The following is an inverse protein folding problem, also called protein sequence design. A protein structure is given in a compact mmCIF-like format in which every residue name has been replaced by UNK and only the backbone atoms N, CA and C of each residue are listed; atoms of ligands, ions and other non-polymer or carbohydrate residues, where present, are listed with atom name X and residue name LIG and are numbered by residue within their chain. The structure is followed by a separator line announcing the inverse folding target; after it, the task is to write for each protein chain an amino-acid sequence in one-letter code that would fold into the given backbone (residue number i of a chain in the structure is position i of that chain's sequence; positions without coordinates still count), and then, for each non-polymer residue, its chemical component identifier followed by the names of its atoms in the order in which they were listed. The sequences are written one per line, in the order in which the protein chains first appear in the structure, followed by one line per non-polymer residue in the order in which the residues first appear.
data_IF_860907882749
#
_entry.id   IF_860907882749
#
_cell.length_a   1.000
_cell.length_b   1.000
_cell.length_c   1.000
_cell.angle_alpha   90.00
_cell.angle_beta   90.00
_cell.angle_gamma   90.00
#
_symmetry.space_group_name_H-M   'P 1'
#
loop_
_entity.id
_entity.type
_entity.pdbx_description
1 polymer ?
#
# COMPACT_ATOMS: atom_id res chain seq x y z
N UNK A 1 26.88 -31.74 14.53
CA UNK A 1 25.39 -32.03 14.55
C UNK A 1 25.08 -30.68 13.53
N UNK A 2 24.95 -30.76 11.76
CA UNK A 2 24.49 -29.61 11.09
C UNK A 2 23.10 -29.59 11.36
N UNK A 3 22.65 -28.18 11.35
CA UNK A 3 20.78 -28.21 10.89
C UNK A 3 20.49 -28.63 9.44
N UNK A 4 19.69 -29.50 9.61
CA UNK A 4 18.38 -30.11 8.57
C UNK A 4 18.61 -28.50 7.28
N UNK A 5 19.37 -28.97 5.93
CA UNK A 5 18.73 -28.27 4.74
C UNK A 5 17.39 -28.95 4.68
N UNK A 6 16.03 -28.64 4.92
CA UNK A 6 15.00 -28.68 4.16
C UNK A 6 13.94 -28.64 4.96
N UNK A 7 13.72 -27.50 4.88
CA UNK A 7 12.02 -27.53 5.45
C UNK A 7 11.04 -25.72 4.57
N UNK A 8 12.09 -25.62 3.43
CA UNK A 8 10.82 -24.53 2.80
C UNK A 8 10.57 -25.79 1.62
N UNK A 9 9.58 -26.14 2.00
CA UNK A 9 8.66 -26.41 1.10
C UNK A 9 8.26 -25.74 -0.09
N UNK A 10 8.10 -25.49 -1.13
CA UNK A 10 7.99 -24.62 -1.74
C UNK A 10 7.25 -23.69 -1.97
N UNK A 11 6.61 -22.95 -1.72
CA UNK A 11 6.20 -21.18 -2.39
C UNK A 11 6.72 -21.36 -4.32
N UNK A 12 6.22 -21.94 -4.83
CA UNK A 12 5.97 -21.81 -6.18
C UNK A 12 6.03 -20.10 -5.78
N UNK A 13 7.07 -19.16 -6.37
CA UNK A 13 6.72 -17.41 -7.13
C UNK A 13 5.71 -17.68 -7.53
N UNK A 14 5.07 -17.01 -6.99
CA UNK A 14 3.46 -16.22 -7.07
C UNK A 14 3.85 -15.67 -8.39
N UNK A 15 3.20 -16.41 -9.87
CA UNK A 15 3.91 -15.93 -11.23
C UNK A 15 2.90 -14.66 -11.39
N UNK A 16 3.65 -13.54 -11.02
CA UNK A 16 2.33 -12.04 -10.97
C UNK A 16 1.96 -12.63 -12.09
N UNK A 17 0.55 -12.06 -12.47
CA UNK A 17 -0.17 -12.26 -13.63
C UNK A 17 0.21 -11.55 -14.83
N UNK A 18 0.80 -11.93 -15.91
CA UNK A 18 0.99 -11.33 -16.71
C UNK A 18 0.27 -10.55 -17.85
N UNK A 19 0.04 -9.41 -17.90
CA UNK A 19 -1.15 -8.49 -18.28
C UNK A 19 -0.32 -8.10 -19.30
N UNK A 20 -0.77 -7.51 -20.90
CA UNK A 20 -0.75 -6.91 -21.83
C UNK A 20 -1.47 -5.98 -22.54
N UNK A 21 -0.76 -4.96 -22.62
CA UNK A 21 -1.53 -3.48 -23.30
C UNK A 21 -0.93 -2.90 -24.22
N UNK A 22 -1.76 -2.47 -25.35
CA UNK A 22 -1.39 -1.75 -26.63
C UNK A 22 -1.24 -0.31 -26.71
N UNK A 23 -0.35 0.65 -26.69
CA UNK A 23 -0.18 1.93 -26.91
C UNK A 23 -0.26 2.47 -28.16
N UNK A 24 -0.95 3.30 -28.38
CA UNK A 24 -0.38 4.33 -29.38
C UNK A 24 0.70 5.56 -29.62
N UNK A 25 0.58 5.73 -30.57
CA UNK A 25 2.10 6.64 -31.07
C UNK A 25 2.04 8.33 -30.75
N UNK A 26 0.68 8.37 -30.43
CA UNK A 26 0.55 10.06 -30.61
C UNK A 26 0.08 10.86 -28.91
N UNK A 27 0.48 11.72 -29.03
CA UNK A 27 0.72 12.72 -27.35
C UNK A 27 0.16 14.00 -27.35
N UNK A 28 -1.08 14.40 -28.37
CA UNK A 28 -2.22 15.26 -28.70
C UNK A 28 -3.30 15.36 -27.92
N UNK A 29 -3.65 16.59 -27.46
CA UNK A 29 -5.25 16.42 -26.76
C UNK A 29 -6.01 16.73 -28.32
N UNK A 30 -7.17 16.33 -27.58
CA UNK A 30 -8.17 16.62 -29.06
C UNK A 30 -9.63 16.87 -27.97
N UNK A 31 -10.20 17.86 -28.93
CA UNK A 31 -11.52 18.31 -28.19
C UNK A 31 -12.82 17.54 -29.10
N UNK A 32 -13.64 16.81 -28.50
CA UNK A 32 -14.26 15.75 -29.26
C UNK A 32 -15.94 16.61 -29.37
N UNK A 33 -16.26 17.56 -30.70
CA UNK A 33 -17.37 18.47 -31.12
C UNK A 33 -19.14 17.74 -30.96
N UNK A 34 -18.77 16.04 -30.11
CA UNK A 34 -19.53 15.75 -29.95
C UNK A 34 -20.09 15.11 -28.34
N UNK A 35 -21.19 14.85 -27.58
CA UNK A 35 -21.95 14.19 -26.66
C UNK A 35 -21.47 12.71 -26.36
N UNK A 36 -20.92 12.71 -25.02
CA UNK A 36 -20.93 11.32 -24.82
C UNK A 36 -21.49 10.62 -24.70
N UNK A 37 -21.33 9.04 -25.57
CA UNK A 37 -22.20 8.01 -25.92
C UNK A 37 -22.22 7.14 -24.69
N UNK A 38 -23.42 5.86 -24.50
CA UNK A 38 -23.15 4.99 -23.76
C UNK A 38 -22.02 4.57 -23.43
N UNK A 39 -21.03 4.14 -24.12
CA UNK A 39 -20.04 3.33 -24.19
C UNK A 39 -18.56 4.22 -23.43
N UNK A 40 -18.50 5.75 -23.76
CA UNK A 40 -17.97 6.82 -23.14
C UNK A 40 -18.18 6.98 -21.61
N UNK A 41 -19.47 6.26 -21.15
CA UNK A 41 -20.41 6.67 -19.68
C UNK A 41 -19.74 5.57 -19.30
N UNK A 42 -20.39 4.24 -20.01
CA UNK A 42 -19.64 2.78 -19.15
C UNK A 42 -18.10 2.26 -19.16
N UNK A 43 -17.68 3.23 -19.89
CA UNK A 43 -15.89 3.27 -19.75
C UNK A 43 -15.42 4.64 -18.40
N UNK A 44 -16.16 5.31 -18.49
CA UNK A 44 -16.24 6.63 -17.05
C UNK A 44 -16.07 5.51 -15.70
N UNK A 45 -17.08 4.85 -15.92
CA UNK A 45 -17.90 4.16 -15.03
C UNK A 45 -17.12 3.03 -14.51
N UNK A 46 -16.53 2.05 -15.82
CA UNK A 46 -15.66 1.24 -14.74
C UNK A 46 -14.53 1.07 -14.75
N UNK A 47 -14.06 2.14 -15.35
CA UNK A 47 -12.29 3.02 -14.90
C UNK A 47 -12.39 3.35 -13.15
N UNK A 48 -13.55 4.07 -13.00
CA UNK A 48 -13.37 4.33 -11.71
C UNK A 48 -13.94 3.43 -10.54
N UNK A 49 -14.66 2.66 -11.02
CA UNK A 49 -14.96 1.20 -9.98
C UNK A 49 -13.03 -0.13 -10.10
N UNK A 50 -12.29 0.08 -11.02
CA UNK A 50 -11.64 -0.96 -11.29
C UNK A 50 -10.49 -0.06 -10.82
N UNK A 51 -9.65 1.10 -11.91
CA UNK A 51 -8.13 1.42 -11.72
C UNK A 51 -8.31 2.69 -10.83
N UNK A 52 -9.51 3.41 -10.64
CA UNK A 52 -9.66 4.81 -10.03
C UNK A 52 -9.30 4.00 -8.56
N UNK A 53 -9.92 3.10 -7.90
CA UNK A 53 -9.93 2.21 -6.85
C UNK A 53 -8.55 1.71 -6.41
N UNK A 54 -8.01 0.83 -7.52
CA UNK A 54 -6.71 0.27 -7.68
C UNK A 54 -5.46 1.50 -6.34
N UNK A 55 -5.69 2.40 -8.17
CA UNK A 55 -5.22 3.82 -7.79
C UNK A 55 -5.05 4.68 -6.54
N UNK A 56 -5.85 4.57 -5.52
CA UNK A 56 -6.48 5.27 -4.65
C UNK A 56 -6.14 4.65 -3.32
N UNK A 57 -5.97 2.90 -3.20
CA UNK A 57 -5.27 1.62 -2.67
C UNK A 57 -3.91 2.75 -2.51
N UNK A 58 -2.93 2.51 -4.07
CA UNK A 58 -1.74 2.95 -3.51
C UNK A 58 -1.19 4.03 -3.25
N UNK A 59 -1.98 5.35 -3.69
CA UNK A 59 -1.88 6.29 -3.26
C UNK A 59 -1.88 6.25 -1.41
N UNK A 60 -2.65 5.88 -0.64
CA UNK A 60 -2.95 5.43 0.92
C UNK A 60 -1.68 4.95 0.77
N UNK A 61 -1.14 3.61 0.12
CA UNK A 61 0.24 2.85 0.70
C UNK A 61 1.28 4.02 0.50
N UNK A 62 1.22 5.04 -0.26
CA UNK A 62 2.69 6.05 -0.52
C UNK A 62 2.27 6.69 0.92
N UNK A 63 1.27 7.74 1.27
CA UNK A 63 1.00 7.96 2.97
C UNK A 63 1.48 7.05 3.83
N UNK A 64 1.67 5.71 3.84
CA UNK A 64 1.52 5.26 5.40
C UNK A 64 3.16 5.12 5.25
N UNK A 65 3.90 4.86 4.18
CA UNK A 65 4.88 4.88 3.77
C UNK A 65 5.82 6.44 4.05
N UNK A 66 5.34 7.32 3.57
CA UNK A 66 5.91 8.84 4.39
C UNK A 66 5.48 8.86 5.72
N UNK A 67 4.53 8.88 6.40
CA UNK A 67 4.06 8.70 8.22
C UNK A 67 5.20 7.87 8.36
N UNK A 68 5.70 6.96 8.07
CA UNK A 68 6.58 5.69 8.94
C UNK A 68 7.89 6.32 8.81
N UNK A 69 8.08 7.39 7.31
CA UNK A 69 9.52 7.95 7.28
C UNK A 69 9.45 9.37 8.68
N UNK A 70 8.49 9.63 8.45
CA UNK A 70 8.30 10.79 9.35
C UNK A 70 9.08 10.11 10.81
N UNK A 71 8.10 9.14 11.43
CA UNK A 71 8.06 8.68 12.99
C UNK A 71 9.72 8.39 12.68
N UNK A 72 10.41 8.00 12.00
CA UNK A 72 11.77 7.10 11.79
C UNK A 72 12.87 8.83 12.49
N UNK A 73 12.56 9.66 11.20
CA UNK A 73 12.93 10.93 11.34
C UNK A 73 12.74 11.78 12.46
N UNK A 74 12.14 11.59 13.10
CA UNK A 74 11.23 12.29 14.18
C UNK A 74 12.38 11.70 15.65
N UNK A 75 11.81 10.70 15.23
CA UNK A 75 12.91 9.95 16.52
C UNK A 75 14.36 10.07 16.60
N UNK A 76 15.19 10.09 15.04
CA UNK A 76 16.74 10.10 15.50
C UNK A 76 16.91 11.67 15.52
N UNK A 77 16.41 12.65 15.36
CA UNK A 77 16.16 14.29 15.92
C UNK A 77 16.09 14.57 17.76
N UNK A 78 15.10 13.77 18.08
CA UNK A 78 14.65 14.42 19.74
C UNK A 78 16.64 14.27 20.14
N UNK A 79 16.09 14.97 21.43
CA UNK A 79 18.00 14.96 22.23
C UNK A 79 17.97 13.88 23.23
N UNK A 80 18.72 13.37 23.96
CA UNK A 80 18.68 12.05 24.76
C UNK A 80 18.56 12.14 25.80
N UNK A 81 17.46 13.46 26.07
CA UNK A 81 16.70 13.73 27.56
C UNK A 81 15.03 12.60 28.19
N UNK A 82 15.43 13.00 29.55
CA UNK A 82 13.96 12.23 29.98
C UNK A 82 13.02 12.54 29.07
N UNK A 83 12.72 13.95 28.68
CA UNK A 83 11.30 14.50 28.28
C UNK A 83 11.33 13.92 26.79
N UNK A 84 12.42 13.20 26.20
CA UNK A 84 12.42 12.93 24.97
C UNK A 84 12.15 11.44 24.82
N UNK A 85 12.47 10.61 26.06
CA UNK A 85 12.03 9.15 26.57
C UNK A 85 10.57 9.13 26.22
N UNK A 86 9.61 9.85 26.97
CA UNK A 86 7.76 10.39 26.80
C UNK A 86 7.67 10.93 25.49
N UNK A 87 8.42 11.75 24.66
CA UNK A 87 8.02 11.98 23.44
C UNK A 87 8.50 10.81 22.20
N UNK A 88 9.18 9.79 22.30
CA UNK A 88 9.38 8.37 21.53
C UNK A 88 8.66 7.52 21.84
N UNK A 89 7.99 7.58 23.44
CA UNK A 89 6.88 6.44 23.63
C UNK A 89 5.81 6.77 23.07
N UNK A 90 5.33 8.34 23.11
CA UNK A 90 3.76 8.82 22.45
C UNK A 90 3.80 8.61 20.85
N UNK A 91 5.46 8.54 20.52
CA UNK A 91 5.41 8.88 18.74
C UNK A 91 5.13 7.03 18.26
N UNK A 92 5.46 6.32 19.04
CA UNK A 92 5.58 4.96 18.76
C UNK A 92 3.94 4.37 19.11
N UNK A 93 3.31 5.37 19.78
CA UNK A 93 2.09 4.65 20.84
C UNK A 93 1.07 5.66 19.25
N UNK A 94 1.25 6.74 18.68
CA UNK A 94 0.31 6.83 18.00
C UNK A 94 0.79 6.10 16.66
N UNK A 95 2.12 6.17 15.95
CA UNK A 95 2.17 5.09 15.04
C UNK A 95 1.43 4.03 14.92
N UNK A 96 1.41 3.04 16.64
CA UNK A 96 1.03 1.53 16.21
C UNK A 96 -0.73 1.51 16.42
N UNK A 97 -1.27 2.50 16.26
CA UNK A 97 -2.34 3.42 16.56
C UNK A 97 -2.99 3.45 15.32
N UNK A 98 -2.43 4.25 14.45
CA UNK A 98 -2.81 4.77 13.28
C UNK A 98 -2.42 3.35 12.04
N UNK A 99 -1.47 2.75 12.34
CA UNK A 99 -1.22 1.39 11.45
C UNK A 99 -2.51 0.48 11.98
N UNK A 100 -3.27 0.41 13.47
CA UNK A 100 -4.10 -0.70 13.77
C UNK A 100 -5.45 0.33 13.01
N UNK A 101 -5.66 1.89 12.52
CA UNK A 101 -6.21 2.13 11.83
C UNK A 101 -6.32 1.70 10.18
N UNK A 102 -5.63 1.70 9.36
CA UNK A 102 -4.60 1.31 8.41
C UNK A 102 -5.34 0.11 8.32
N UNK A 103 -4.89 -1.36 9.16
CA UNK A 103 -5.18 -2.50 9.14
C UNK A 103 -6.84 -2.58 8.92
N UNK A 104 -7.34 -1.70 9.64
CA UNK A 104 -9.23 -1.86 9.40
C UNK A 104 -9.60 -1.24 8.42
N UNK A 105 -8.74 -0.18 7.49
CA UNK A 105 -9.18 0.62 6.61
C UNK A 105 -9.38 -0.47 5.21
N UNK A 106 -8.06 -1.58 5.53
CA UNK A 106 -7.83 -2.35 4.11
C UNK A 106 -8.77 -3.50 4.85
N UNK A 107 -9.60 -4.10 5.87
CA UNK A 107 -10.12 -5.30 5.94
C UNK A 107 -11.32 -4.62 5.27
N UNK A 108 -11.49 -3.44 5.88
CA UNK A 108 -12.92 -2.79 5.16
C UNK A 108 -13.25 -2.71 3.44
N UNK A 109 -12.30 -2.18 3.00
CA UNK A 109 -11.71 -2.10 1.66
C UNK A 109 -11.87 -3.15 0.87
N UNK A 110 -10.79 -4.32 1.39
CA UNK A 110 -10.88 -5.77 1.25
C UNK A 110 -12.35 -6.05 0.92
N UNK A 111 -13.19 -6.32 2.02
CA UNK A 111 -14.42 -6.81 2.66
C UNK A 111 -15.59 -5.83 1.10
N UNK A 112 -15.03 -4.73 0.89
CA UNK A 112 -16.26 -3.84 -0.09
C UNK A 112 -15.79 -4.44 -1.27
N UNK A 113 -14.59 -4.30 -1.97
CA UNK A 113 -14.41 -4.44 -3.19
C UNK A 113 -13.80 -5.62 -3.70
N UNK A 114 -13.76 -7.02 -2.61
CA UNK A 114 -13.33 -8.08 -3.18
C UNK A 114 -14.80 -8.89 -3.18
N UNK A 115 -14.29 -10.16 -4.33
CA UNK A 115 -15.49 -11.24 -3.98
C UNK A 115 -15.35 -11.88 -2.52
N UNK A 116 -16.19 -12.59 -1.79
CA UNK A 116 -15.82 -13.52 -0.91
C UNK A 116 -14.59 -14.29 -1.44
N UNK A 117 -14.66 -15.07 -2.01
CA UNK A 117 -13.32 -15.79 -2.01
C UNK A 117 -12.02 -14.60 -2.20
N UNK A 118 -11.78 -14.07 -2.81
CA UNK A 118 -10.89 -13.07 -2.96
C UNK A 118 -10.62 -12.35 -1.45
N UNK A 119 -11.67 -12.02 -0.77
CA UNK A 119 -11.46 -11.27 0.15
C UNK A 119 -10.86 -12.35 1.45
N UNK A 120 -11.83 -14.14 1.85
CA UNK A 120 -11.22 -14.64 2.57
C UNK A 120 -9.97 -15.04 2.35
N UNK A 121 -9.27 -15.17 1.22
CA UNK A 121 -7.47 -15.41 0.67
C UNK A 121 -6.62 -14.28 1.43
N UNK A 122 -7.22 -13.20 1.67
CA UNK A 122 -7.01 -11.63 2.00
C UNK A 122 -7.23 -11.56 3.78
N UNK A 123 -8.26 -12.29 3.94
CA UNK A 123 -8.44 -12.92 5.79
C UNK A 123 -7.51 -13.75 6.56
N UNK A 124 -6.96 -14.79 5.46
CA UNK A 124 -5.99 -15.51 5.97
C UNK A 124 -4.62 -15.15 5.93
N UNK A 125 -4.09 -14.17 5.04
CA UNK A 125 -3.06 -14.12 4.94
C UNK A 125 -2.29 -12.91 5.83
N UNK A 126 -3.50 -11.88 6.54
CA UNK A 126 -3.91 -11.07 7.49
C UNK A 126 -3.01 -11.70 8.72
N UNK A 127 -4.68 -12.72 9.02
CA UNK A 127 -4.22 -13.36 10.29
C UNK A 127 -2.90 -14.46 10.28
N UNK A 128 -2.24 -14.83 9.06
CA UNK A 128 -1.21 -15.18 9.17
C UNK A 128 0.29 -14.48 9.10
N UNK A 129 -0.20 -13.11 9.13
CA UNK A 129 1.34 -12.16 9.69
C UNK A 129 0.87 -11.94 10.90
N UNK A 130 -0.42 -12.04 12.20
CA UNK A 130 0.05 -12.60 13.37
C UNK A 130 0.53 -13.61 13.38
N UNK A 131 0.50 -14.77 13.20
CA UNK A 131 0.93 -16.06 13.31
C UNK A 131 2.26 -16.40 13.16
N UNK A 132 2.55 -16.16 12.01
CA UNK A 132 4.38 -16.03 11.81
C UNK A 132 5.05 -15.02 12.14
N UNK A 133 5.14 -13.69 12.20
CA UNK A 133 5.48 -12.35 12.07
C UNK A 133 5.66 -12.33 14.17
N UNK A 134 6.95 -12.24 14.96
CA UNK A 134 6.47 -11.87 16.41
C UNK A 134 7.12 -10.51 15.98
N UNK A 135 7.47 -9.58 15.53
CA UNK A 135 7.46 -8.26 15.73
C UNK A 135 6.16 -7.73 15.63
N UNK A 136 5.26 -8.49 14.55
CA UNK A 136 3.78 -8.50 13.93
C UNK A 136 2.87 -8.43 15.56
N UNK A 137 3.13 -9.39 16.10
CA UNK A 137 2.60 -9.41 17.42
C UNK A 137 2.78 -8.80 18.66
N UNK A 138 4.35 -8.01 18.40
CA UNK A 138 5.12 -7.22 19.67
C UNK A 138 4.33 -5.91 19.19
N UNK A 139 4.40 -5.25 17.81
CA UNK A 139 3.52 -3.94 18.37
C UNK A 139 2.40 -4.28 18.13
N UNK A 140 1.29 -4.97 17.61
CA UNK A 140 0.00 -4.74 17.89
C UNK A 140 -0.09 -5.07 19.38
N UNK A 141 0.70 -5.40 20.22
CA UNK A 141 -0.07 -5.83 21.90
C UNK A 141 1.05 -4.41 22.51
N UNK A 142 1.54 -4.39 22.30
CA UNK A 142 2.81 -2.72 22.32
C UNK A 142 1.40 -1.58 22.66
N UNK A 143 1.23 -1.63 21.61
CA UNK A 143 0.11 -0.47 21.59
C UNK A 143 -0.91 -0.27 22.63
N UNK A 144 -1.55 -1.81 23.11
CA UNK A 144 -2.10 -1.95 24.35
C UNK A 144 -1.74 -1.79 25.61
N UNK A 145 -0.29 -2.14 26.33
CA UNK A 145 0.34 -1.96 27.30
C UNK A 145 0.52 -0.71 27.24
N UNK A 146 1.29 0.27 25.48
CA UNK A 146 1.49 1.97 26.42
C UNK A 146 0.32 2.56 26.25
N UNK A 147 -1.05 2.29 25.98
CA UNK A 147 -2.24 2.95 26.39
C UNK A 147 -2.43 3.12 28.10
N UNK A 148 -1.90 2.20 28.48
CA UNK A 148 -2.15 1.98 30.07
C UNK A 148 -0.47 2.10 31.04
N UNK A 149 0.33 2.19 30.37
CA UNK A 149 1.51 2.70 30.87
C UNK A 149 2.75 3.59 30.50
N UNK A 150 3.08 4.74 30.95
CA UNK A 150 3.88 6.20 30.06
C UNK A 150 5.15 5.06 29.84
N UNK A 151 5.83 4.49 30.87
CA UNK A 151 6.96 4.30 30.92
C UNK A 151 7.64 2.76 30.37
N UNK A 152 6.89 2.83 28.84
CA UNK A 152 7.50 1.85 27.98
C UNK A 152 9.25 2.06 27.62
N UNK A 153 10.00 2.92 27.27
CA UNK A 153 10.84 3.21 26.71
C UNK A 153 11.88 3.13 28.28
N UNK A 154 12.57 2.15 28.44
CA UNK A 154 13.60 1.96 29.55
C UNK A 154 15.51 2.74 28.84
N UNK A 155 15.24 2.69 27.39
CA UNK A 155 16.41 3.50 27.66
C UNK A 155 16.62 3.88 25.71
N UNK A 156 17.37 4.83 25.79
CA UNK A 156 17.74 5.23 24.35
C UNK A 156 19.65 5.44 24.18
N UNK A 157 19.97 4.58 23.18
CA UNK A 157 21.32 4.84 22.92
C UNK A 157 21.51 5.35 21.42
N UNK A 158 22.20 6.32 21.26
CA UNK A 158 22.37 7.05 19.87
C UNK A 158 23.60 6.39 19.12
N UNK A 159 24.37 6.51 18.26
CA UNK A 159 25.21 5.55 17.35
C UNK A 159 25.45 6.73 16.23
N UNK A 160 26.63 6.85 15.72
CA UNK A 160 26.92 7.11 14.14
C UNK A 160 27.29 6.13 13.64
N UNK A 161 26.36 6.50 12.17
CA UNK A 161 26.40 5.53 11.18
C UNK A 161 27.94 5.89 10.12
N UNK A 162 28.22 4.84 9.09
CA UNK A 162 29.03 5.37 8.31
C UNK A 162 29.15 6.32 7.19
N UNK A 163 27.85 7.22 7.49
CA UNK A 163 27.54 8.56 6.91
C UNK A 163 27.54 9.63 7.35
N UNK A 164 28.04 9.55 8.97
CA UNK A 164 27.66 10.65 9.89
C UNK A 164 26.47 10.82 10.47
N UNK A 165 25.50 10.17 9.87
CA UNK A 165 23.75 9.99 10.57
C UNK A 165 23.98 9.59 11.74
N UNK A 166 23.26 10.11 12.23
CA UNK A 166 22.84 9.73 13.96
C UNK A 166 21.96 8.70 14.05
N UNK A 167 21.92 7.67 14.33
CA UNK A 167 20.33 6.71 14.33
C UNK A 167 20.59 6.66 16.44
N UNK A 168 19.27 6.42 16.35
CA UNK A 168 19.04 5.69 17.39
C UNK A 168 18.19 4.34 17.87
N UNK A 169 18.74 3.67 19.11
CA UNK A 169 18.40 2.17 19.27
C UNK A 169 17.43 2.39 20.63
N UNK A 170 16.29 2.42 20.15
CA UNK A 170 14.84 2.93 21.98
C UNK A 170 14.80 0.95 22.12
N UNK A 171 15.19 1.10 23.40
CA UNK A 171 15.10 -0.77 24.21
C UNK A 171 13.66 -0.44 24.91
N UNK A 172 13.33 -0.78 24.87
CA UNK A 172 12.00 -1.17 25.85
C UNK A 172 12.46 -1.31 27.55
N UNK A 173 11.39 -0.85 28.40
CA UNK A 173 12.05 -1.10 29.91
C UNK A 173 10.90 -2.34 29.70
N UNK A 174 11.56 -3.18 30.54
CA UNK A 174 11.66 -4.78 30.95
C UNK A 174 10.71 -4.83 32.12
N UNK A 175 10.85 -3.81 32.71
CA UNK A 175 9.84 -4.13 33.90
C UNK A 175 8.15 -3.73 33.88
N UNK A 176 8.11 -3.29 32.50
CA UNK A 176 6.64 -3.23 31.53
C UNK A 176 6.15 -4.56 31.58
N UNK A 177 7.14 -5.28 30.85
CA UNK A 177 6.49 -6.44 30.33
C UNK A 177 6.32 -7.86 31.19
N UNK A 178 5.24 -7.95 30.77
CA UNK A 178 4.23 -8.73 32.00
C UNK A 178 4.13 -9.96 31.60
N UNK A 179 4.13 -11.39 31.95
CA UNK A 179 3.52 -12.55 31.55
C UNK A 179 2.37 -12.84 30.19
N UNK A 180 1.45 -11.56 31.04
CA UNK A 180 0.27 -11.73 29.69
C UNK A 180 0.93 -10.82 27.90
N UNK A 181 1.63 -10.28 28.46
CA UNK A 181 2.76 -9.18 27.02
C UNK A 181 3.08 -10.86 26.39
N UNK A 182 4.27 -11.65 27.19
CA UNK A 182 4.70 -12.73 27.22
C UNK A 182 4.46 -13.49 26.28
N UNK A 183 2.57 -13.96 26.69
CA UNK A 183 1.51 -15.06 26.48
C UNK A 183 1.29 -14.29 25.08
N UNK A 184 0.82 -13.40 24.86
CA UNK A 184 0.08 -12.78 23.59
C UNK A 184 1.44 -12.59 22.53
N UNK A 185 2.27 -12.46 22.77
CA UNK A 185 3.65 -12.15 21.76
C UNK A 185 3.63 -13.89 21.18
N UNK A 186 3.73 -14.65 22.34
CA UNK A 186 4.28 -15.79 22.44
C UNK A 186 5.75 -15.70 22.59
N UNK A 187 6.11 -15.51 23.18
CA UNK A 187 7.72 -14.88 23.75
C UNK A 187 8.09 -15.22 25.15
N UNK A 188 9.31 -15.19 25.62
CA UNK A 188 9.24 -15.42 26.87
C UNK A 188 10.51 -14.20 27.52
N UNK A 189 10.19 -14.15 28.98
CA UNK A 189 11.51 -13.24 29.50
C UNK A 189 12.66 -12.91 28.88
N UNK A 190 13.22 -14.52 28.77
CA UNK A 190 14.70 -14.82 27.94
C UNK A 190 14.48 -14.21 26.75
N UNK A 191 13.72 -14.02 25.74
CA UNK A 191 14.03 -13.55 24.66
C UNK A 191 14.26 -12.11 24.79
N UNK A 192 13.61 -11.17 25.56
CA UNK A 192 14.30 -10.06 25.88
C UNK A 192 15.49 -9.63 26.48
N UNK A 193 15.67 -10.71 27.11
CA UNK A 193 17.35 -10.85 27.53
C UNK A 193 18.18 -9.81 26.38
N UNK A 194 18.49 -10.47 25.23
CA UNK A 194 19.24 -10.76 24.36
C UNK A 194 18.62 -8.93 23.67
N UNK A 195 19.40 -7.74 23.85
CA UNK A 195 19.49 -6.44 23.35
C UNK A 195 18.62 -6.32 22.04
N UNK A 196 18.78 -6.91 21.50
CA UNK A 196 18.79 -7.19 19.46
C UNK A 196 16.86 -6.91 19.38
N UNK A 197 16.41 -7.96 20.62
CA UNK A 197 15.08 -8.06 20.59
C UNK A 197 14.46 -7.17 21.47
N UNK A 198 15.16 -6.77 22.52
CA UNK A 198 14.69 -5.81 23.50
C UNK A 198 14.90 -4.20 22.50
N UNK A 199 15.38 -4.22 21.94
CA UNK A 199 15.39 -2.93 20.67
C UNK A 199 14.18 -3.04 20.25
N UNK A 200 13.00 -2.13 19.95
CA UNK A 200 11.93 -1.92 19.33
C UNK A 200 12.08 -1.78 18.46
N UNK A 201 12.80 -0.83 17.70
CA UNK A 201 13.07 -0.07 16.15
C UNK A 201 12.91 -1.41 15.45
N UNK A 202 13.96 -2.63 15.21
CA UNK A 202 13.62 -3.36 14.31
C UNK A 202 12.27 -4.78 14.46
N UNK A 203 11.83 -4.26 15.56
CA UNK A 203 10.25 -4.61 15.53
C UNK A 203 9.23 -4.03 14.97
N UNK A 204 9.53 -2.37 15.36
CA UNK A 204 8.76 -1.30 14.24
C UNK A 204 8.62 -1.41 12.48
N UNK A 205 10.04 -1.74 12.36
CA UNK A 205 10.15 -1.77 10.79
C UNK A 205 9.44 -2.91 10.25
N UNK A 206 9.55 -4.14 10.77
CA UNK A 206 9.26 -5.38 10.71
C UNK A 206 7.50 -5.23 10.45
N UNK A 207 6.98 -4.71 12.20
CA UNK A 207 5.62 -4.37 12.13
C UNK A 207 5.09 -3.51 10.62
N UNK A 208 5.78 -2.63 10.26
CA UNK A 208 5.07 -1.88 9.44
C UNK A 208 5.56 -2.58 7.75
N UNK A 209 6.55 -2.85 7.35
CA UNK A 209 6.33 -4.39 6.59
C UNK A 209 5.98 -4.81 6.41
N UNK A 210 5.04 -5.36 7.34
CA UNK A 210 3.92 -6.47 7.22
C UNK A 210 2.47 -5.67 6.97
N UNK A 211 2.38 -4.42 7.33
CA UNK A 211 1.50 -3.83 6.63
C UNK A 211 1.35 -3.17 5.11
N UNK A 212 2.41 -3.05 5.07
CA UNK A 212 3.37 -2.79 3.52
C UNK A 212 2.47 -4.11 2.68
N UNK A 213 3.14 -5.14 3.00
CA UNK A 213 2.67 -6.45 2.49
C UNK A 213 1.15 -7.01 2.35
N UNK A 214 0.16 -5.91 3.64
CA UNK A 214 -1.01 -5.99 3.38
C UNK A 214 -2.04 -5.28 2.09
N UNK A 215 -1.33 -4.37 1.80
CA UNK A 215 -1.57 -3.30 0.78
C UNK A 215 -1.36 -3.74 -0.60
N UNK A 216 0.19 -4.28 -1.22
CA UNK A 216 -0.13 -5.17 -1.92
C UNK A 216 -0.64 -6.60 -2.31
N UNK A 217 -0.64 -7.28 -1.13
CA UNK A 217 -1.70 -8.40 -0.85
C UNK A 217 -3.38 -8.01 -2.00
N UNK A 218 -3.60 -7.00 -1.36
CA UNK A 218 -4.92 -6.80 -1.34
C UNK A 218 -5.06 -5.76 -2.95
N UNK A 219 -4.55 -5.01 -3.12
CA UNK A 219 -3.83 -4.79 -4.50
C UNK A 219 -3.75 -5.53 -5.38
N UNK A 220 -2.99 -7.18 -4.99
CA UNK A 220 -2.82 -8.07 -6.44
C UNK A 220 -3.90 -8.66 -7.07
N UNK A 221 -4.67 -9.16 -5.33
CA UNK A 221 -6.23 -10.07 -5.49
C UNK A 221 -7.29 -9.03 -6.10
N UNK A 222 -7.79 -7.74 -6.03
CA UNK A 222 -8.42 -7.01 -6.77
C UNK A 222 -7.67 -6.82 -7.83
N UNK A 223 -6.75 -6.69 -8.87
CA UNK A 223 -5.91 -6.91 -9.83
C UNK A 223 -6.40 -7.61 -10.65
N UNK A 224 -6.29 -8.88 -10.13
CA UNK A 224 -6.78 -10.63 -10.15
C UNK A 224 -8.10 -10.68 -10.81
N UNK A 225 -8.70 -10.47 -10.08
CA UNK A 225 -10.32 -10.29 -10.40
C UNK A 225 -10.86 -9.26 -10.76
N UNK A 226 -10.19 -8.20 -11.36
CA UNK A 226 -10.64 -7.55 -12.27
C UNK A 226 -10.25 -7.02 -13.72
N UNK A 227 -8.62 -8.25 -13.92
CA UNK A 227 -7.99 -8.28 -14.68
C UNK A 227 -8.54 -8.33 -16.44
N UNK A 228 -10.10 -8.83 -16.15
CA UNK A 228 -10.43 -9.32 -17.77
C UNK A 228 -11.42 -7.81 -17.62
N UNK A 229 -12.38 -7.44 -16.80
CA UNK A 229 -12.77 -5.63 -17.14
C UNK A 229 -12.00 -4.92 -17.32
N UNK A 230 -10.51 -5.23 -16.98
CA UNK A 230 -9.60 -3.93 -17.51
C UNK A 230 -9.22 -3.81 -19.07
N UNK A 231 -8.93 -5.33 -19.52
CA UNK A 231 -9.02 -5.55 -20.72
C UNK A 231 -10.34 -5.07 -22.04
N UNK A 232 -11.23 -5.84 -21.30
CA UNK A 232 -12.36 -5.26 -22.14
C UNK A 232 -12.43 -3.68 -22.03
N UNK A 233 -11.88 -2.75 -21.33
CA UNK A 233 -11.93 -1.32 -21.04
C UNK A 233 -10.89 -1.03 -22.20
N UNK A 234 -9.64 -1.66 -22.17
CA UNK A 234 -8.64 -1.44 -22.89
C UNK A 234 -9.05 -1.35 -24.65
N UNK A 235 -9.56 -2.83 -24.66
CA UNK A 235 -9.75 -2.99 -26.29
C UNK A 235 -11.18 -2.19 -26.70
N UNK A 236 -12.22 -1.83 -25.84
CA UNK A 236 -12.99 -0.60 -26.26
C UNK A 236 -12.53 0.65 -26.35
N UNK A 237 -11.75 1.39 -25.52
CA UNK A 237 -11.01 2.03 -26.03
C UNK A 237 -9.94 2.52 -26.94
N UNK A 238 -9.48 1.09 -27.33
CA UNK A 238 -8.56 1.21 -29.05
C UNK A 238 -9.72 0.93 -29.72
N UNK A 239 -11.07 0.33 -29.80
CA UNK A 239 -11.66 0.41 -30.80
C UNK A 239 -12.39 1.59 -31.60
N UNK A 240 -12.20 2.55 -30.57
CA UNK A 240 -13.01 3.98 -30.81
C UNK A 240 -11.78 4.59 -30.95
N UNK A 241 -10.71 4.29 -31.29
CA UNK A 241 -9.82 4.80 -32.04
C UNK A 241 -9.22 6.01 -30.79
N UNK A 242 -9.51 6.22 -29.34
CA UNK A 242 -8.62 6.65 -28.70
C UNK A 242 -7.29 7.12 -28.51
N UNK A 243 -6.78 7.34 -29.58
CA UNK A 243 -5.51 7.28 -29.23
C UNK A 243 -4.36 8.64 -29.06
N UNK A 244 -4.98 10.04 -28.52
CA UNK A 244 -4.75 10.90 -27.87
C UNK A 244 -5.04 10.93 -26.37
N UNK A 245 -4.27 11.59 -25.61
CA UNK A 245 -3.83 11.63 -24.17
C UNK A 245 -5.48 11.78 -23.70
N UNK A 246 -5.68 13.03 -23.97
CA UNK A 246 -7.46 13.85 -23.49
C UNK A 246 -8.21 13.73 -24.82
N UNK A 247 -9.49 12.91 -24.05
CA UNK A 247 -10.62 13.45 -25.26
C UNK A 247 -11.26 14.21 -24.26
N UNK A 248 -12.50 15.35 -24.29
CA UNK A 248 -13.43 15.68 -23.54
C UNK A 248 -14.60 15.68 -24.40
N UNK A 249 -15.54 15.08 -24.17
CA UNK A 249 -16.99 14.76 -24.23
C UNK A 249 -17.88 16.20 -24.17
N UNK A 250 -18.83 16.32 -24.26
CA UNK A 250 -19.90 17.19 -23.92
C UNK A 250 -21.17 17.13 -23.14
N UNK A 251 -21.54 16.81 -21.74
CA UNK A 251 -22.04 16.47 -20.86
C UNK A 251 -23.85 16.20 -21.27
N UNK A 252 -24.15 17.75 -21.52
CA UNK A 252 -25.44 18.56 -21.96
C UNK A 252 -25.45 18.31 -23.83
N UNK A 253 -26.65 17.96 -24.42
CA UNK A 253 -26.61 17.37 -25.92
C UNK A 253 -26.95 18.60 -27.00
N UNK A 254 -26.46 19.97 -26.04
CA UNK A 254 -26.26 20.76 -27.34
C UNK A 254 -25.01 20.90 -27.89
N UNK A 255 -24.72 21.12 -29.37
CA UNK A 255 -23.82 21.01 -29.92
C UNK A 255 -23.34 22.36 -29.88
N UNK A 256 -21.64 22.10 -29.42
CA UNK A 256 -20.30 23.36 -29.14
C UNK A 256 -20.58 23.93 -30.30
N UNK A 257 -21.56 25.61 -30.02
CA UNK A 257 -21.01 26.57 -30.50
C UNK A 257 -19.59 26.88 -30.63
N UNK A 258 -19.28 26.76 -31.86
CA UNK A 258 -17.02 26.71 -31.36
C UNK A 258 -16.01 28.20 -30.36
N UNK A 259 -16.95 29.16 -30.30
CA UNK A 259 -17.01 29.73 -29.71
C UNK A 259 -17.52 29.93 -28.25
N UNK A 260 -18.15 29.21 -27.35
CA UNK A 260 -18.36 29.23 -26.24
C UNK A 260 -17.84 27.97 -25.86
N UNK A 261 -16.99 28.47 -24.55
CA UNK A 261 -16.21 27.70 -23.80
C UNK A 261 -16.50 27.42 -22.31
N UNK A 262 -17.75 27.69 -21.83
CA UNK A 262 -18.45 27.48 -20.80
C UNK A 262 -19.52 26.28 -20.83
N UNK A 263 -19.28 25.61 -21.46
CA UNK A 263 -19.49 23.99 -21.94
C UNK A 263 -19.02 23.11 -20.55
N UNK A 264 -20.09 22.64 -19.94
CA UNK A 264 -19.60 21.20 -18.51
C UNK A 264 -19.39 19.96 -19.91
N UNK A 265 -17.65 19.91 -20.16
CA UNK A 265 -17.23 18.70 -20.52
C UNK A 265 -16.61 17.38 -19.48
N UNK A 266 -17.02 16.42 -20.07
CA UNK A 266 -15.96 15.46 -19.24
C UNK A 266 -14.83 14.55 -19.92
N UNK A 267 -13.73 14.05 -19.83
CA UNK A 267 -12.68 13.79 -19.84
C UNK A 267 -13.25 12.07 -19.96
N UNK A 268 -13.30 11.70 -21.51
CA UNK A 268 -13.42 10.41 -21.88
C UNK A 268 -11.92 9.56 -21.81
N UNK A 269 -12.40 8.43 -20.66
CA UNK A 269 -10.97 7.57 -20.92
C UNK A 269 -10.22 7.23 -22.20
N UNK A 270 -9.08 7.30 -21.79
CA UNK A 270 -8.26 7.12 -23.00
C UNK A 270 -7.13 5.57 -22.02
N UNK A 271 -6.53 5.18 -23.72
CA UNK A 271 -5.61 4.10 -23.41
C UNK A 271 -4.24 4.83 -22.71
N UNK A 272 -3.96 5.69 -22.88
CA UNK A 272 -3.31 6.34 -22.32
C UNK A 272 -2.97 7.22 -20.59
N UNK A 273 -4.38 7.05 -20.15
CA UNK A 273 -5.19 7.69 -19.10
C UNK A 273 -5.26 5.71 -18.02
N UNK A 274 -5.44 5.12 -18.68
CA UNK A 274 -5.34 3.19 -18.23
C UNK A 274 -4.15 3.02 -18.10
N UNK A 275 -3.04 3.48 -18.65
CA UNK A 275 -1.50 3.18 -19.10
C UNK A 275 -0.88 3.77 -17.68
N UNK A 276 -1.23 4.79 -17.71
CA UNK A 276 -0.53 6.00 -16.31
C UNK A 276 -0.99 4.93 -15.37
N UNK A 277 -1.66 4.79 -14.96
CA UNK A 277 -2.49 3.87 -13.50
C UNK A 277 -2.02 2.63 -13.58
N UNK A 278 -2.00 1.72 -14.64
CA UNK A 278 -1.05 0.47 -14.82
C UNK A 278 0.32 0.57 -15.06
N UNK A 279 1.04 1.26 -15.27
CA UNK A 279 2.79 1.80 -14.81
C UNK A 279 2.86 1.70 -12.99
N UNK A 280 1.93 2.31 -12.64
CA UNK A 280 2.33 2.54 -11.17
C UNK A 280 1.86 1.51 -10.33
N UNK A 281 1.22 0.67 -10.93
CA UNK A 281 0.61 -0.89 -10.46
C UNK A 281 2.22 -1.82 -10.47
N UNK A 282 2.73 -1.56 -11.84
CA UNK A 282 3.98 -2.72 -12.55
C UNK A 282 5.17 -2.16 -12.01
N UNK A 283 4.89 -0.68 -11.36
CA UNK A 283 6.42 -0.33 -10.37
C UNK A 283 6.37 -1.02 -8.95
N UNK A 284 5.09 -0.63 -8.61
CA UNK A 284 4.71 -1.48 -7.14
C UNK A 284 4.24 -2.72 -7.13
N UNK A 285 5.09 -3.75 -8.38
CA UNK A 285 4.97 -5.39 -8.09
C UNK A 285 3.78 -5.56 -8.11
N UNK A 286 2.52 -5.01 -8.03
CA UNK A 286 0.93 -5.24 -7.83
C UNK A 286 0.74 -6.07 -8.94
N UNK A 287 1.32 -6.18 -10.10
CA UNK A 287 0.50 -6.68 -11.38
C UNK A 287 2.01 -6.63 -12.17
N UNK A 288 2.15 -7.92 -13.49
CA UNK A 288 3.44 -7.68 -14.28
C UNK A 288 2.49 -7.40 -15.71
N UNK A 289 3.10 -6.16 -16.41
CA UNK A 289 2.48 -5.43 -17.08
C UNK A 289 3.48 -5.21 -18.70
N UNK A 290 2.95 -6.34 -19.48
CA UNK A 290 3.64 -5.62 -20.84
C UNK A 290 3.10 -4.88 -21.85
N UNK A 291 3.82 -3.56 -22.29
CA UNK A 291 3.16 -2.79 -22.84
C UNK A 291 4.31 -2.58 -24.20
N UNK A 292 3.08 -3.33 -25.27
CA UNK A 292 3.00 -2.92 -26.54
C UNK A 292 3.22 -2.20 -27.38
N UNK A 293 4.07 -1.48 -28.00
CA UNK A 293 3.69 -0.25 -29.18
C UNK A 293 3.24 -0.50 -30.26
N UNK A 294 2.05 0.35 -30.84
CA UNK A 294 1.64 -0.25 -32.09
C UNK A 294 2.39 0.85 -32.68
N UNK A 295 3.56 0.03 -33.90
CA UNK A 295 4.29 0.91 -35.00
C UNK A 295 5.75 1.54 -34.68
N UNK A 296 6.63 0.37 -35.33
CA UNK A 296 7.94 0.57 -36.21
C UNK A 296 7.71 -0.40 -37.33
N UNK A 297 6.34 0.27 -38.25
CA UNK A 297 6.88 0.08 -39.45
C UNK A 297 7.89 0.39 -40.33
#
# INVERSE_FOLDING_TARGET
MKPDENKFGGSSEEKIPFFMVTLPNKTMSIKLNRALDSDDRELAHTFAETLGLLNQLVKIFYICNDAHDYLIFSINRLENTVESHTHVARAIIDFLSDSRLIINYLENWTKSNLSSEYYQKWLEFEHGMFDRFVSYRIGYHLRNIAQHKIFIIGKINEHIVDNGKLKKDIYLNKSVLDNNFYNKTKTSANFFENDRNLSIMPHLENYFLGIQYLYLDAGRKFFDENKEKINQMIKLCESKGYSSRIYHGVTNSKKINENNWDVDASEIITVPKIVDVLKILNEEKIANINFNIKGIS
#
